data_IF_370140658136
#
_entry.id   IF_370140658136
#
_cell.length_a   1.000
_cell.length_b   1.000
_cell.length_c   1.000
_cell.angle_alpha   90.00
_cell.angle_beta   90.00
_cell.angle_gamma   90.00
#
_symmetry.space_group_name_H-M   'P 1'
#
loop_
_entity.id
_entity.type
_entity.pdbx_description
1 polymer ?
#
# COMPACT_ATOMS: atom_id res chain seq x y z
N UNK A 1 16.07 10.90 13.96
CA UNK A 1 14.78 11.41 13.52
C UNK A 1 13.81 10.67 14.85
N UNK A 2 12.86 11.65 15.51
CA UNK A 2 12.09 11.45 16.82
C UNK A 2 10.79 10.08 16.45
N UNK A 3 10.87 8.75 16.69
CA UNK A 3 9.73 8.12 16.69
C UNK A 3 8.19 8.41 16.27
N UNK A 4 8.05 9.41 16.44
CA UNK A 4 6.56 9.85 16.24
C UNK A 4 6.56 10.98 14.97
N UNK A 5 7.74 11.59 14.98
CA UNK A 5 7.83 12.30 13.79
C UNK A 5 7.99 11.20 12.89
N UNK A 6 8.86 10.03 12.71
CA UNK A 6 9.16 8.79 11.72
C UNK A 6 7.83 8.49 11.45
N UNK A 7 6.59 8.20 12.31
CA UNK A 7 5.68 7.25 11.88
C UNK A 7 4.51 8.04 11.06
N UNK A 8 4.19 9.27 11.64
CA UNK A 8 3.52 10.35 11.00
C UNK A 8 4.10 10.66 9.68
N UNK A 9 5.19 10.98 9.45
CA UNK A 9 6.16 10.64 7.93
C UNK A 9 6.08 9.87 7.15
N UNK A 10 6.27 8.62 7.72
CA UNK A 10 5.47 7.07 7.01
C UNK A 10 4.18 7.18 6.83
N UNK A 11 2.99 7.73 7.50
CA UNK A 11 1.52 7.68 7.10
C UNK A 11 1.28 9.07 6.03
N UNK A 12 1.72 9.85 6.34
CA UNK A 12 1.67 11.16 5.56
C UNK A 12 2.10 10.81 3.75
N UNK A 13 3.16 10.01 3.62
CA UNK A 13 4.04 9.34 2.26
C UNK A 13 3.19 8.10 1.42
N UNK A 14 2.83 7.45 2.61
CA UNK A 14 1.98 6.69 2.29
C UNK A 14 0.28 6.50 1.30
N UNK A 15 0.23 7.92 2.51
CA UNK A 15 -1.45 8.92 1.54
C UNK A 15 -1.11 9.32 0.41
N UNK A 16 -0.27 9.73 0.24
CA UNK A 16 0.48 10.58 -1.35
C UNK A 16 0.83 9.40 -1.90
N UNK A 17 0.94 8.75 -1.67
CA UNK A 17 1.58 6.99 -2.59
C UNK A 17 0.21 6.65 -3.04
N UNK A 18 -0.62 6.19 -2.08
CA UNK A 18 -1.98 6.04 -2.51
C UNK A 18 -3.01 6.95 -3.37
N UNK A 19 -2.67 7.97 -3.26
CA UNK A 19 -3.41 9.10 -3.60
C UNK A 19 -3.25 9.46 -5.36
N UNK A 20 -2.20 8.71 -5.38
CA UNK A 20 -1.86 8.53 -7.54
C UNK A 20 -1.86 7.36 -8.03
N UNK A 21 -2.05 6.30 -7.02
CA UNK A 21 -2.27 4.93 -7.62
C UNK A 21 -3.65 4.38 -8.20
N UNK A 22 -3.93 3.66 -9.10
CA UNK A 22 -5.18 3.38 -9.65
C UNK A 22 -5.71 2.78 -8.28
N UNK A 23 -6.92 3.61 -8.51
CA UNK A 23 -8.04 3.09 -6.63
C UNK A 23 -8.83 1.64 -7.50
N UNK A 24 -9.77 1.06 -7.25
CA UNK A 24 -10.61 0.22 -6.82
C UNK A 24 -9.85 -1.33 -5.99
N UNK A 25 -10.60 -2.06 -6.51
CA UNK A 25 -10.04 -3.56 -5.94
C UNK A 25 -9.40 -4.60 -6.99
N UNK A 26 -7.89 -4.38 -6.88
CA UNK A 26 -7.11 -4.93 -7.08
C UNK A 26 -7.34 -6.97 -7.42
N UNK A 27 -7.66 -7.34 -8.55
CA UNK A 27 -7.44 -8.62 -8.30
C UNK A 27 -6.96 -9.32 -9.47
N UNK A 28 -5.86 -10.35 -9.40
CA UNK A 28 -5.29 -11.33 -9.88
C UNK A 28 -6.50 -12.13 -11.23
N UNK A 29 -6.15 -11.38 -12.61
CA UNK A 29 -7.04 -12.25 -13.45
C UNK A 29 -6.15 -13.22 -14.15
N UNK A 30 -6.85 -13.70 -15.40
CA UNK A 30 -5.81 -14.51 -16.28
C UNK A 30 -4.81 -13.98 -16.60
N UNK A 31 -3.75 -14.70 -17.86
CA UNK A 31 -3.12 -14.45 -18.64
C UNK A 31 -3.21 -12.76 -19.91
N UNK A 32 -2.64 -11.83 -19.71
CA UNK A 32 -2.20 -11.10 -20.49
C UNK A 32 -1.24 -11.19 -21.41
N UNK A 33 -1.53 -11.87 -22.27
CA UNK A 33 -0.30 -12.51 -23.35
C UNK A 33 0.09 -13.72 -22.46
N UNK A 34 1.28 -13.99 -22.07
CA UNK A 34 1.20 -15.16 -21.53
C UNK A 34 1.78 -14.84 -19.96
N UNK A 35 1.50 -13.56 -19.46
CA UNK A 35 1.97 -13.10 -17.69
C UNK A 35 0.99 -12.89 -16.85
N UNK A 36 0.74 -13.27 -15.92
CA UNK A 36 -0.65 -13.21 -14.69
C UNK A 36 -0.30 -11.56 -15.06
N UNK A 37 -2.01 -11.31 -14.75
CA UNK A 37 -2.17 -9.84 -14.94
C UNK A 37 -3.21 -9.56 -13.65
N UNK A 38 -2.70 -8.30 -13.37
CA UNK A 38 -3.42 -7.75 -11.83
C UNK A 38 -4.11 -6.13 -12.50
N UNK A 39 -5.62 -6.80 -12.51
CA UNK A 39 -7.00 -5.51 -12.53
C UNK A 39 -7.26 -4.93 -11.79
N UNK A 40 -7.68 -3.42 -11.81
CA UNK A 40 -8.35 -2.84 -10.81
C UNK A 40 -10.04 -2.92 -11.04
N UNK A 41 -10.86 -2.98 -10.12
CA UNK A 41 -12.51 -3.05 -10.80
C UNK A 41 -12.71 -2.39 -10.13
N UNK A 42 -12.91 -1.18 -10.59
CA UNK A 42 -14.27 0.19 -10.10
C UNK A 42 -14.90 0.20 -9.77
N UNK A 43 -15.83 1.16 -9.23
CA UNK A 43 -16.71 1.30 -8.77
C UNK A 43 -17.74 1.73 -9.62
N UNK A 44 -18.88 0.72 -10.19
CA UNK A 44 -19.50 0.93 -11.51
C UNK A 44 -19.32 -0.21 -12.70
N UNK A 45 -18.27 -0.90 -12.44
CA UNK A 45 -18.28 -2.01 -12.83
C UNK A 45 -17.11 -2.15 -14.24
N UNK A 46 -16.31 -0.91 -13.88
CA UNK A 46 -15.34 -0.83 -15.21
C UNK A 46 -13.65 -1.34 -14.51
N UNK A 47 -13.34 -1.62 -15.38
CA UNK A 47 -11.97 -2.44 -15.17
C UNK A 47 -10.65 -1.59 -15.31
N UNK A 48 -9.70 -1.75 -14.86
CA UNK A 48 -8.22 -0.51 -15.71
C UNK A 48 -7.17 -2.04 -15.30
N UNK A 49 -6.13 -1.83 -15.96
CA UNK A 49 -5.16 -3.06 -16.57
C UNK A 49 -3.95 -1.87 -15.24
N UNK A 50 -3.44 -2.94 -14.06
CA UNK A 50 -2.58 -2.19 -12.89
C UNK A 50 -1.00 -2.64 -13.29
N UNK A 51 -0.78 -3.78 -13.42
CA UNK A 51 0.41 -4.48 -13.68
C UNK A 51 0.08 -6.01 -14.47
N UNK A 52 1.35 -6.21 -14.79
CA UNK A 52 1.89 -7.32 -15.17
C UNK A 52 3.05 -8.04 -14.07
N UNK A 53 2.29 -9.62 -13.83
CA UNK A 53 3.12 -10.24 -12.75
C UNK A 53 3.92 -11.20 -13.38
N UNK A 54 5.10 -11.48 -12.53
CA UNK A 54 5.36 -12.76 -12.46
C UNK A 54 5.01 -14.02 -12.26
N UNK A 55 5.16 -15.66 -12.45
CA UNK A 55 4.54 -16.22 -11.57
C UNK A 55 4.33 -16.14 -9.86
N UNK A 56 2.94 -16.18 -9.48
CA UNK A 56 2.63 -16.32 -8.27
C UNK A 56 3.43 -14.73 -7.82
N UNK A 57 3.65 -13.42 -8.06
CA UNK A 57 3.81 -12.24 -7.57
C UNK A 57 2.13 -11.39 -7.44
N UNK A 58 1.30 -11.83 -8.87
CA UNK A 58 0.08 -10.93 -8.58
C UNK A 58 -0.64 -11.23 -7.28
N UNK A 59 -0.79 -12.07 -6.61
CA UNK A 59 -1.54 -12.06 -5.12
C UNK A 59 -0.91 -11.57 -4.12
N UNK A 60 0.55 -11.23 -4.05
CA UNK A 60 1.15 -10.21 -3.61
C UNK A 60 1.03 -8.71 -3.77
N UNK A 61 0.89 -8.59 -5.04
CA UNK A 61 0.43 -6.92 -5.53
C UNK A 61 -1.16 -6.70 -5.32
N UNK A 62 -1.95 -7.69 -5.39
CA UNK A 62 -2.87 -7.56 -5.09
C UNK A 62 -3.31 -7.64 -3.49
N UNK A 63 -3.04 -7.94 -2.76
CA UNK A 63 -2.79 -7.95 -1.47
C UNK A 63 -2.34 -6.66 -1.20
N UNK A 64 -1.04 -5.71 -1.35
CA UNK A 64 -0.91 -4.73 -0.81
C UNK A 64 -1.33 -3.69 -1.88
N UNK A 65 -2.39 -3.78 -2.72
CA UNK A 65 -3.39 -2.81 -3.05
C UNK A 65 -3.56 -1.71 -2.22
N UNK A 66 -3.36 -0.49 -3.26
CA UNK A 66 -3.51 1.14 -2.37
C UNK A 66 -4.87 1.44 -0.93
N UNK A 67 -5.78 -0.07 -1.24
CA UNK A 67 -7.13 0.01 -0.11
C UNK A 67 -6.44 -0.12 0.91
N UNK A 68 -5.17 -0.71 1.34
CA UNK A 68 -4.77 -0.71 2.58
C UNK A 68 -3.86 0.48 3.30
N UNK A 69 -3.52 1.35 2.21
CA UNK A 69 -3.09 2.57 2.37
C UNK A 69 -3.74 3.14 3.57
N UNK A 70 -4.80 3.62 4.13
CA UNK A 70 -5.52 4.66 4.48
C UNK A 70 -5.80 3.93 5.55
N UNK A 71 -6.33 2.41 5.93
CA UNK A 71 -5.84 1.91 7.40
C UNK A 71 -4.14 1.69 7.65
N UNK A 72 -3.62 1.77 6.98
CA UNK A 72 -1.81 1.67 7.09
C UNK A 72 -1.48 2.64 8.26
N UNK A 73 -2.35 4.00 7.18
CA UNK A 73 -1.55 5.18 7.51
C UNK A 73 -2.42 5.39 9.14
N UNK A 74 -3.40 5.19 8.87
CA UNK A 74 -4.18 5.75 10.47
C UNK A 74 -3.85 4.78 11.40
N UNK A 75 -3.32 3.35 11.31
CA UNK A 75 -2.39 2.59 12.40
C UNK A 75 -1.43 3.63 13.06
N UNK A 76 -0.48 4.34 11.58
CA UNK A 76 0.51 4.43 11.81
C UNK A 76 0.67 6.02 12.83
N UNK A 77 -0.65 6.85 12.66
CA UNK A 77 -0.63 8.40 13.25
C UNK A 77 -1.03 7.70 14.44
N UNK A 78 -1.57 6.57 14.92
CA UNK A 78 -2.53 6.17 16.15
C UNK A 78 -1.72 5.56 17.08
N UNK A 79 -0.67 4.86 16.40
CA UNK A 79 0.84 4.51 17.03
C UNK A 79 1.59 5.73 17.37
N UNK A 80 1.80 6.75 16.67
CA UNK A 80 2.26 7.83 16.98
C UNK A 80 1.74 8.44 17.99
N UNK A 81 0.44 8.43 18.28
CA UNK A 81 -0.19 9.27 19.32
C UNK A 81 -0.30 8.84 20.51
N UNK A 82 0.56 7.22 20.98
CA UNK A 82 0.64 6.95 22.47
C UNK A 82 2.35 7.02 22.60
N UNK A 83 2.19 7.55 23.99
CA UNK A 83 3.82 6.96 24.45
C UNK A 83 4.06 5.75 25.53
N UNK A 84 4.52 4.77 25.28
CA UNK A 84 6.07 4.80 24.51
C UNK A 84 5.09 4.39 23.10
N UNK A 85 5.67 4.90 21.77
CA UNK A 85 5.89 4.60 21.16
C UNK A 85 5.87 3.08 20.43
N UNK A 86 5.39 2.17 19.89
CA UNK A 86 5.46 0.81 19.72
C UNK A 86 6.67 0.30 18.79
N UNK A 87 7.11 0.00 19.52
CA UNK A 87 8.78 -0.43 18.43
C UNK A 87 8.26 -1.53 17.28
N UNK A 88 7.23 -2.26 17.40
CA UNK A 88 7.19 -3.33 16.11
C UNK A 88 6.47 -1.26 14.75
N UNK A 89 5.78 -0.99 14.93
CA UNK A 89 5.67 0.44 14.17
C UNK A 89 6.56 1.09 13.57
N UNK A 90 7.76 1.36 14.74
CA UNK A 90 8.59 2.23 14.32
C UNK A 90 9.53 1.14 13.50
N UNK A 91 10.17 -0.08 13.78
CA UNK A 91 10.45 -1.16 12.38
C UNK A 91 9.74 -0.78 11.80
N UNK A 92 8.19 -1.16 11.23
CA UNK A 92 7.78 -0.95 10.27
C UNK A 92 8.12 0.63 9.37
N UNK A 93 7.62 1.74 9.88
CA UNK A 93 8.22 2.75 9.41
C UNK A 93 9.54 3.04 8.79
N UNK A 94 10.33 2.59 9.76
CA UNK A 94 11.90 2.77 9.14
C UNK A 94 12.53 1.57 7.92
N UNK A 95 11.76 0.79 7.96
CA UNK A 95 11.28 -0.02 6.72
C UNK A 95 10.54 0.77 5.49
N UNK A 96 9.44 1.09 6.06
CA UNK A 96 8.80 2.05 5.26
C UNK A 96 9.40 2.90 3.80
N UNK A 97 9.52 3.97 4.72
CA UNK A 97 10.27 5.08 4.54
C UNK A 97 11.34 5.15 3.08
N UNK A 98 12.40 4.33 3.00
CA UNK A 98 13.08 4.20 2.14
C UNK A 98 12.48 4.02 0.66
N UNK A 99 11.40 2.98 1.11
CA UNK A 99 10.91 2.94 -0.42
C UNK A 99 9.92 3.27 -1.04
N UNK A 100 9.21 4.26 -0.10
CA UNK A 100 7.91 5.57 -0.26
C UNK A 100 9.50 6.59 -1.29
N UNK A 101 8.34 7.32 -2.06
CA UNK A 101 8.84 8.76 -3.09
C UNK A 101 9.05 9.46 -2.22
#
# INVERSE_FOLDING_TARGET
MDPELLLRTAADRLDALAARTTHGDWRTRGLLATRPEVVAHLPGGNTEHVAEARAGTGAWIAALSPALAAPLASWLRAAAAHEPVDPAAEVFARALLPRLP
#
